data_IF_091100857315
#
_entry.id   IF_091100857315
#
_cell.length_a   1.000
_cell.length_b   1.000
_cell.length_c   1.000
_cell.angle_alpha   90.00
_cell.angle_beta   90.00
_cell.angle_gamma   90.00
#
_symmetry.space_group_name_H-M   'P 1'
#
loop_
_entity.id
_entity.type
_entity.pdbx_description
1 polymer ?
#
# COMPACT_ATOMS: atom_id res chain seq x y z
N UNK A 1 8.14 -10.74 -16.16
CA UNK A 1 7.17 -9.19 -15.46
C UNK A 1 6.56 -9.95 -14.36
N UNK A 2 7.39 -9.13 -13.50
CA UNK A 2 6.99 -9.08 -12.00
C UNK A 2 5.56 -8.66 -11.44
N UNK A 3 4.97 -9.35 -10.14
CA UNK A 3 3.58 -9.40 -9.75
C UNK A 3 3.30 -7.29 -9.91
N UNK A 4 4.24 -6.60 -9.54
CA UNK A 4 4.09 -5.37 -9.00
C UNK A 4 4.17 -4.59 -10.94
N UNK A 5 5.02 -5.10 -11.95
CA UNK A 5 4.53 -4.49 -13.18
C UNK A 5 3.38 -4.71 -13.81
N UNK A 6 2.86 -5.98 -13.30
CA UNK A 6 1.36 -6.42 -13.94
C UNK A 6 0.66 -5.56 -13.42
N UNK A 7 0.92 -5.28 -11.99
CA UNK A 7 -0.14 -4.31 -11.17
C UNK A 7 -0.30 -2.66 -12.22
N UNK A 8 0.78 -2.25 -12.43
CA UNK A 8 1.09 -0.79 -12.80
C UNK A 8 0.24 -0.85 -14.14
N UNK A 9 0.06 -2.26 -14.89
CA UNK A 9 -0.62 -1.94 -16.44
C UNK A 9 -1.81 -2.08 -16.05
N UNK A 10 -2.31 -2.48 -14.92
CA UNK A 10 -3.94 -2.43 -14.73
C UNK A 10 -4.67 -0.94 -14.68
N UNK A 11 -3.64 -0.01 -14.48
CA UNK A 11 -3.99 1.79 -14.92
C UNK A 11 -5.26 1.96 -13.65
N UNK A 12 -4.72 1.37 -12.29
CA UNK A 12 -5.74 1.11 -11.16
C UNK A 12 -5.89 2.58 -11.00
N UNK A 13 -7.42 3.02 -10.34
CA UNK A 13 -7.45 4.70 -10.27
C UNK A 13 -6.45 4.85 -8.52
N UNK A 14 -5.61 5.51 -8.30
CA UNK A 14 -5.23 5.42 -6.78
C UNK A 14 -6.07 6.04 -5.96
N UNK A 15 -6.86 6.83 -5.86
CA UNK A 15 -8.20 6.81 -5.15
C UNK A 15 -8.80 6.24 -4.77
N UNK A 16 -9.25 5.31 -5.50
CA UNK A 16 -10.10 3.96 -5.24
C UNK A 16 -9.04 2.95 -4.10
N UNK A 17 -7.69 3.40 -4.08
CA UNK A 17 -6.89 2.08 -3.81
C UNK A 17 -6.72 3.01 -2.28
N UNK A 18 -6.40 4.10 -2.20
CA UNK A 18 -5.88 4.70 -1.47
C UNK A 18 -4.08 5.12 -1.47
N UNK A 19 -3.77 5.15 -2.36
CA UNK A 19 -2.48 5.19 -3.03
C UNK A 19 -2.17 5.82 -4.90
N UNK A 20 -1.24 6.63 -4.94
CA UNK A 20 -1.02 6.36 -6.61
C UNK A 20 0.01 5.62 -6.88
N UNK A 21 -0.07 4.46 -8.01
CA UNK A 21 1.22 3.75 -7.82
C UNK A 21 2.20 4.11 -9.13
N UNK A 22 3.53 4.63 -8.76
CA UNK A 22 4.44 4.71 -9.62
C UNK A 22 5.45 5.35 -9.29
N UNK A 23 6.18 6.52 -9.99
CA UNK A 23 7.79 6.67 -9.81
C UNK A 23 7.48 7.75 -8.68
N UNK A 24 8.75 7.33 -8.16
CA UNK A 24 9.54 8.03 -6.75
C UNK A 24 9.05 9.82 -6.84
N UNK A 25 8.77 10.13 -5.99
CA UNK A 25 8.85 11.71 -6.20
C UNK A 25 9.46 12.74 -5.05
N UNK A 26 10.47 11.74 -5.03
CA UNK A 26 11.83 12.26 -3.80
C UNK A 26 11.47 11.53 -2.41
N UNK A 27 12.30 11.58 -1.73
CA UNK A 27 12.37 11.58 -0.29
C UNK A 27 12.10 12.62 0.86
N UNK A 28 11.32 11.86 2.09
CA UNK A 28 11.40 13.03 3.16
C UNK A 28 12.38 12.24 4.21
N UNK A 29 12.39 13.27 5.10
CA UNK A 29 13.91 13.32 6.51
C UNK A 29 13.58 11.48 6.81
N UNK A 30 12.23 10.70 6.53
CA UNK A 30 12.60 9.43 7.14
C UNK A 30 12.25 8.54 5.88
N UNK A 31 12.88 8.92 4.58
CA UNK A 31 12.40 7.93 3.67
C UNK A 31 13.87 6.73 3.90
N UNK A 32 13.86 6.15 3.96
CA UNK A 32 15.15 5.22 3.95
C UNK A 32 15.89 5.30 3.09
N UNK A 33 17.52 5.01 2.76
CA UNK A 33 18.45 4.71 1.72
C UNK A 33 17.91 3.72 1.11
N UNK A 34 17.90 3.64 -0.34
CA UNK A 34 17.79 2.92 -1.27
C UNK A 34 16.33 2.17 -0.69
N UNK A 35 15.19 3.14 -0.65
CA UNK A 35 14.16 2.90 -0.62
C UNK A 35 13.55 3.01 -2.21
N UNK A 36 12.82 2.30 -2.44
CA UNK A 36 12.43 2.31 -4.01
C UNK A 36 10.61 2.39 -4.12
N UNK A 37 10.02 3.35 -4.36
CA UNK A 37 8.78 3.86 -3.82
C UNK A 37 7.53 2.75 -4.85
N UNK A 38 6.47 2.44 -4.44
CA UNK A 38 5.96 2.13 -4.99
C UNK A 38 4.72 2.18 -5.74
N UNK A 39 4.33 3.18 -4.34
CA UNK A 39 3.35 4.32 -4.90
C UNK A 39 3.12 5.55 -3.53
N UNK A 40 2.08 6.50 -3.75
CA UNK A 40 2.27 7.90 -2.71
C UNK A 40 0.95 8.18 -2.48
N UNK A 41 0.48 8.48 -1.43
CA UNK A 41 -0.85 9.13 -1.13
C UNK A 41 -0.36 10.35 -1.38
N UNK A 42 -1.50 11.67 -0.76
CA UNK A 42 -1.65 12.94 -1.20
C UNK A 42 -0.90 13.51 0.06
N UNK A 43 -0.38 12.65 1.26
CA UNK A 43 -0.48 13.18 2.59
C UNK A 43 0.93 13.17 2.64
N UNK A 44 1.51 12.45 1.65
CA UNK A 44 3.64 11.86 1.38
C UNK A 44 3.82 9.97 2.06
N UNK A 45 2.61 9.50 2.46
CA UNK A 45 2.75 8.27 2.97
C UNK A 45 2.95 7.72 2.22
N UNK A 46 4.02 6.95 1.92
CA UNK A 46 4.10 6.10 0.50
C UNK A 46 4.83 4.41 0.99
N UNK A 47 4.46 3.55 0.29
CA UNK A 47 4.73 2.41 0.46
C UNK A 47 6.14 1.87 0.21
N UNK A 48 7.09 1.15 -0.21
CA UNK A 48 8.53 1.08 -0.65
C UNK A 48 9.10 -0.50 -0.57
N UNK A 49 10.05 -0.79 -1.27
CA UNK A 49 11.13 -1.86 -1.01
C UNK A 49 12.41 -1.19 -0.75
N UNK A 50 12.73 -1.77 0.10
CA UNK A 50 14.37 -1.20 0.45
C UNK A 50 15.75 -2.24 0.49
N UNK A 51 16.88 -1.82 -0.19
CA UNK A 51 18.03 -1.98 -0.80
C UNK A 51 17.96 -3.29 0.09
N UNK A 52 18.50 -4.71 0.18
CA UNK A 52 19.06 -5.79 0.85
C UNK A 52 18.03 -5.99 1.74
N UNK A 53 16.65 -5.80 1.70
CA UNK A 53 15.47 -5.93 2.94
C UNK A 53 14.82 -7.02 1.77
N UNK A 54 15.38 -7.76 0.66
CA UNK A 54 14.42 -8.61 0.03
C UNK A 54 13.33 -7.92 -0.48
N UNK A 55 12.13 -8.85 -0.61
CA UNK A 55 10.90 -8.50 -1.39
C UNK A 55 10.00 -7.59 0.15
N UNK A 56 10.26 -7.66 1.13
CA UNK A 56 9.72 -6.54 2.11
C UNK A 56 9.00 -5.36 1.61
N UNK A 57 7.42 -5.08 1.70
CA UNK A 57 7.12 -3.64 2.09
C UNK A 57 6.89 -3.39 2.88
N UNK A 58 7.47 -2.26 2.59
CA UNK A 58 7.52 -0.92 4.13
C UNK A 58 6.66 -0.20 3.57
N UNK A 59 5.93 0.66 4.71
CA UNK A 59 5.07 1.53 4.95
C UNK A 59 6.34 3.08 5.29
N UNK A 60 6.25 4.15 5.18
CA UNK A 60 7.15 5.36 5.25
C UNK A 60 6.51 6.11 5.73
N UNK A 61 5.36 6.63 6.77
CA UNK A 61 4.91 7.67 7.13
C UNK A 61 5.71 8.82 8.34
N UNK A 62 5.16 10.25 6.74
CA UNK A 62 6.14 11.11 7.72
C UNK A 62 5.77 11.63 8.57
N UNK A 63 4.50 11.61 8.89
CA UNK A 63 3.59 12.23 10.27
C UNK A 63 3.70 12.70 11.50
N UNK A 64 4.56 11.47 11.88
CA UNK A 64 5.68 11.23 13.35
C UNK A 64 6.77 11.62 13.10
N UNK A 65 6.98 13.01 14.20
CA UNK A 65 8.05 13.53 14.07
C UNK A 65 9.05 12.77 14.85
N UNK A 66 8.64 12.03 15.59
CA UNK A 66 9.42 10.95 16.74
C UNK A 66 8.88 10.27 16.71
N UNK A 67 9.30 9.09 16.82
CA UNK A 67 9.03 7.24 16.92
C UNK A 67 8.84 7.03 15.66
N UNK A 68 8.58 5.70 14.83
CA UNK A 68 8.72 4.84 14.05
C UNK A 68 7.93 5.04 12.70
N UNK A 69 8.56 5.65 12.07
CA UNK A 69 8.16 6.41 10.53
C UNK A 69 8.34 5.49 9.46
N UNK A 70 8.74 4.21 9.44
CA UNK A 70 9.27 3.08 8.76
C UNK A 70 8.66 2.10 9.60
N UNK A 71 7.71 1.06 8.92
CA UNK A 71 7.29 -0.17 9.45
C UNK A 71 7.02 -1.25 8.16
N UNK A 72 7.21 -2.57 8.36
CA UNK A 72 7.22 -3.79 7.50
C UNK A 72 5.40 -3.57 7.46
N UNK A 73 5.24 -3.90 6.76
CA UNK A 73 3.71 -4.20 6.26
C UNK A 73 3.75 -5.37 5.45
N UNK A 74 4.32 -5.96 5.14
CA UNK A 74 4.01 -7.13 3.95
C UNK A 74 5.13 -7.64 3.79
N UNK A 75 5.09 -9.23 3.62
CA UNK A 75 6.46 -9.69 3.29
C UNK A 75 6.51 -9.73 1.68
N UNK A 76 6.13 -9.44 1.01
CA UNK A 76 5.99 -9.32 -0.63
C UNK A 76 4.60 -8.43 -0.96
N UNK A 77 4.95 -8.60 -2.43
CA UNK A 77 4.19 -7.31 -3.27
C UNK A 77 2.91 -8.40 -2.92
N UNK A 78 2.48 -9.76 -3.55
CA UNK A 78 1.60 -10.06 -3.37
C UNK A 78 0.42 -10.14 -2.37
N UNK A 79 1.51 -10.40 -0.60
CA UNK A 79 0.97 -9.96 0.41
C UNK A 79 0.45 -8.89 0.81
N UNK A 80 0.85 -7.71 0.25
CA UNK A 80 0.26 -6.20 0.15
C UNK A 80 -0.99 -6.22 -0.49
N UNK A 81 -0.98 -6.62 -1.60
CA UNK A 81 -1.73 -6.43 -2.49
C UNK A 81 -3.66 -7.39 -1.49
N UNK A 82 -3.01 -8.90 -0.79
CA UNK A 82 -4.15 -9.75 -0.27
C UNK A 82 -4.30 -8.32 1.08
N UNK A 83 -3.60 -7.62 1.66
CA UNK A 83 -3.99 -7.45 2.66
C UNK A 83 -4.96 -5.59 2.32
N UNK A 84 -4.52 -4.91 1.17
CA UNK A 84 -5.16 -4.03 0.49
C UNK A 84 -6.78 -4.39 0.18
N UNK A 85 -6.86 -5.07 -0.64
CA UNK A 85 -7.99 -5.92 -0.48
C UNK A 85 -8.94 -6.20 0.35
N UNK A 86 -8.86 -7.10 1.43
CA UNK A 86 -8.90 -7.46 3.12
C UNK A 86 -9.29 -6.53 3.08
N UNK A 87 -8.62 -5.15 3.28
CA UNK A 87 -8.60 -3.93 4.09
C UNK A 87 -9.42 -2.99 3.49
N UNK A 88 -9.78 -3.05 2.06
CA UNK A 88 -10.64 -1.91 1.47
C UNK A 88 -9.82 -1.18 0.87
N UNK A 89 -8.37 -0.56 0.92
CA UNK A 89 -7.31 0.22 0.15
C UNK A 89 -6.30 -0.03 1.39
N UNK A 90 -5.51 0.97 0.53
CA UNK A 90 -4.01 1.06 1.35
C UNK A 90 -4.19 2.25 2.60
N UNK A 91 -4.81 2.79 2.72
CA UNK A 91 -5.27 3.86 3.53
C UNK A 91 -5.00 2.92 5.19
N UNK A 92 -6.16 1.95 5.13
CA UNK A 92 -6.04 1.24 6.45
C UNK A 92 -4.83 0.63 6.54
N UNK A 93 -3.89 0.05 6.23
CA UNK A 93 -2.35 -0.65 5.90
C UNK A 93 -1.42 0.92 6.77
N UNK A 94 -1.54 2.30 6.16
CA UNK A 94 -0.62 3.32 6.58
C UNK A 94 -1.48 3.37 7.94
N UNK A 95 -2.29 3.27 8.49
CA UNK A 95 -3.19 4.09 9.78
C UNK A 95 -3.02 2.96 10.76
N UNK A 96 -2.56 1.08 10.52
CA UNK A 96 -2.85 0.49 11.29
C UNK A 96 -2.60 0.61 12.66
N UNK A 97 -0.87 1.35 12.47
CA UNK A 97 0.37 1.11 13.63
C UNK A 97 -0.14 1.74 14.51
N UNK A 98 -1.01 2.95 14.46
CA UNK A 98 -1.54 3.70 15.06
C UNK A 98 -3.14 3.28 15.84
N UNK A 99 -3.25 2.41 15.69
CA UNK A 99 -4.50 2.01 15.80
C UNK A 99 -4.44 0.86 16.68
N UNK A 100 -6.05 0.82 17.74
CA UNK A 100 -6.31 -0.33 18.54
C UNK A 100 -6.64 -1.26 17.77
N UNK A 101 -6.85 -2.83 18.22
CA UNK A 101 -7.47 -4.16 16.86
C UNK A 101 -8.92 -3.90 17.13
N UNK A 102 -9.57 -2.69 17.87
CA UNK A 102 -10.96 -2.70 17.54
C UNK A 102 -11.37 -1.49 17.01
N UNK A 103 -10.38 -0.43 17.00
CA UNK A 103 -10.13 0.83 15.83
C UNK A 103 -9.88 0.56 14.68
N UNK A 104 -9.47 -0.58 14.29
CA UNK A 104 -8.90 -0.91 13.47
C UNK A 104 -9.78 -1.47 12.17
N UNK A 105 -10.80 -2.84 13.17
CA UNK A 105 -11.88 -3.32 12.46
C UNK A 105 -13.20 -2.11 12.41
N UNK A 106 -13.31 -1.15 13.44
CA UNK A 106 -14.17 -0.11 12.69
C UNK A 106 -13.80 0.04 11.43
N UNK A 107 -13.00 0.66 11.09
CA UNK A 107 -11.72 1.78 10.53
C UNK A 107 -12.23 0.94 8.88
N UNK A 108 -12.26 -0.82 9.22
CA UNK A 108 -11.89 -1.16 7.90
C UNK A 108 -13.39 -1.32 7.89
N UNK A 109 -14.53 -1.50 8.46
CA UNK A 109 -15.62 -1.67 8.08
C UNK A 109 -16.39 -0.25 7.39
N UNK A 110 -15.56 0.86 7.91
CA UNK A 110 -16.22 1.95 7.36
C UNK A 110 -16.00 2.48 5.61
N UNK A 111 -14.60 1.58 5.42
CA UNK A 111 -14.41 1.53 4.47
C UNK A 111 -14.62 0.82 2.87
N UNK A 112 -15.71 1.04 2.62
CA UNK A 112 -16.01 0.60 1.49
C UNK A 112 -16.12 1.05 -0.24
N UNK A 113 -15.15 2.44 -0.21
CA UNK A 113 -15.31 2.64 -1.58
C UNK A 113 -14.17 2.07 -2.64
N UNK A 114 -13.36 1.68 -2.09
CA UNK A 114 -12.84 0.57 -3.16
C UNK A 114 -13.48 -0.30 -3.76
N UNK A 115 -14.46 -1.17 -3.00
CA UNK A 115 -15.16 -1.74 -3.46
C UNK A 115 -16.42 -1.12 -4.93
N UNK A 116 -16.56 -0.14 -4.02
CA UNK A 116 -17.60 0.77 -5.21
C UNK A 116 -16.61 1.72 -6.26
N UNK A 117 -15.73 1.78 -6.44
CA UNK A 117 -14.74 2.54 -7.49
C UNK A 117 -14.27 1.58 -8.38
N UNK A 118 -13.71 0.62 -7.74
CA UNK A 118 -13.15 -0.44 -8.70
C UNK A 118 -13.87 -1.15 -9.76
N UNK A 119 -14.00 -1.38 -10.96
CA UNK A 119 -14.31 -1.45 -12.00
C UNK A 119 -14.32 -3.53 -11.70
N UNK A 120 -15.21 -4.35 -12.17
CA UNK A 120 -15.49 -5.67 -11.52
C UNK A 120 -13.89 -6.59 -12.33
N UNK A 121 -13.40 -5.84 -13.50
CA UNK A 121 -12.53 -6.28 -14.40
C UNK A 121 -11.22 -6.33 -13.64
N UNK A 122 -11.31 -4.82 -13.24
CA UNK A 122 -10.08 -4.78 -12.42
C UNK A 122 -10.03 -5.16 -11.26
N UNK A 123 -11.06 -5.24 -10.21
CA UNK A 123 -10.76 -5.91 -8.85
C UNK A 123 -10.30 -7.31 -9.23
N UNK A 124 -11.07 -8.65 -10.42
CA UNK A 124 -10.70 -9.82 -10.34
C UNK A 124 -9.66 -9.47 -10.87
N UNK A 125 -8.57 -8.78 -11.51
CA UNK A 125 -7.62 -8.94 -12.00
C UNK A 125 -6.38 -9.03 -10.88
N UNK A 126 -7.12 -8.03 -10.10
CA UNK A 126 -6.25 -7.36 -8.62
C UNK A 126 -5.78 -9.02 -7.80
N UNK A 127 -7.05 -9.45 -7.61
CA UNK A 127 -7.35 -10.29 -6.86
C UNK A 127 -6.22 -11.85 -7.41
N UNK A 128 -6.59 -12.01 -8.97
CA UNK A 128 -5.41 -12.69 -9.36
C UNK A 128 -3.91 -12.82 -9.35
N UNK A 129 -3.71 -11.59 -9.07
CA UNK A 129 -2.26 -10.90 -8.65
C UNK A 129 -1.81 -11.57 -7.76
N UNK A 130 -3.09 -11.38 -6.43
CA UNK A 130 -2.59 -11.62 -5.33
C UNK A 130 -3.01 -12.45 -4.96
N UNK A 131 -3.59 -13.87 -5.79
CA UNK A 131 -3.96 -15.44 -5.57
C UNK A 131 -2.74 -15.95 -6.75
N UNK A 132 -1.40 -15.09 -6.74
CA UNK A 132 -0.20 -15.85 -7.75
C UNK A 132 -0.75 -16.15 -8.83
N UNK A 133 -1.80 -15.53 -9.78
CA UNK A 133 -1.49 -15.93 -10.70
C UNK A 133 -1.36 -15.39 -12.74
#
# INVERSE_FOLDING_TARGET
>A
MTEYERFLRLGVDGEAIGFAPGKEQGGYFCTPLGAHALGWDAEGVHFCRIDGMGETIFCVNPMPLCGENVRPVARNFRDFLRVMLATGGAAAIAQAGDMTRAQFAAFVQSKTEMETRLRPAVRQALERIAQGL
#
